data_IF_659238583918
#
_entry.id   IF_659238583918
#
_cell.length_a   1.000
_cell.length_b   1.000
_cell.length_c   1.000
_cell.angle_alpha   90.00
_cell.angle_beta   90.00
_cell.angle_gamma   90.00
#
_symmetry.space_group_name_H-M   'P 1'
#
loop_
_entity.id
_entity.type
_entity.pdbx_description
1 polymer ?
#
# COMPACT_ATOMS: atom_id res chain seq x y z
N UNK A 1 -5.52 10.64 29.73
CA UNK A 1 -6.37 10.35 28.89
C UNK A 1 -6.62 10.45 27.61
N UNK A 2 -6.07 9.99 26.85
CA UNK A 2 -6.00 9.91 25.25
C UNK A 2 -7.06 10.54 24.84
N UNK A 3 -7.36 11.26 24.44
CA UNK A 3 -8.71 12.25 23.05
C UNK A 3 -8.10 11.26 22.07
N UNK A 4 -8.90 10.66 21.49
CA UNK A 4 -8.91 10.37 19.82
C UNK A 4 -8.96 11.43 19.33
N UNK A 5 -8.17 12.12 18.40
CA UNK A 5 -7.70 13.37 17.72
C UNK A 5 -7.52 12.92 16.43
N UNK A 6 -8.24 12.34 15.30
CA UNK A 6 -8.09 12.54 14.19
C UNK A 6 -7.49 13.97 13.47
N UNK A 7 -6.12 13.16 12.66
CA UNK A 7 -5.52 14.76 12.26
C UNK A 7 -5.76 15.09 10.85
N UNK A 8 -6.72 15.37 10.60
CA UNK A 8 -7.32 15.84 9.72
C UNK A 8 -6.76 17.29 9.99
N UNK A 9 -6.29 17.45 8.60
CA UNK A 9 -5.12 19.13 8.73
C UNK A 9 -3.89 19.01 9.51
N UNK A 10 -2.77 18.78 8.86
CA UNK A 10 -1.76 19.29 9.66
C UNK A 10 -1.39 21.02 9.40
N UNK A 11 -1.61 21.43 10.35
CA UNK A 11 -1.45 23.24 10.22
C UNK A 11 -0.16 22.95 10.94
N UNK A 12 0.94 23.65 10.52
CA UNK A 12 2.12 23.68 10.18
C UNK A 12 2.39 24.83 11.61
N UNK A 13 1.22 25.95 12.19
CA UNK A 13 1.78 26.27 12.55
C UNK A 13 1.14 25.58 14.54
N UNK A 14 0.87 24.67 14.24
CA UNK A 14 0.70 23.84 15.20
C UNK A 14 1.75 23.67 16.67
N UNK A 15 1.58 23.96 18.03
CA UNK A 15 2.18 24.12 18.95
C UNK A 15 3.43 23.02 18.97
N UNK A 16 3.45 21.46 18.56
CA UNK A 16 3.90 20.33 18.23
C UNK A 16 5.22 20.95 17.09
N UNK A 17 4.86 22.05 16.64
CA UNK A 17 6.20 22.32 15.22
C UNK A 17 6.95 23.78 15.79
N UNK A 18 6.64 24.39 17.14
CA UNK A 18 6.73 25.74 17.55
C UNK A 18 8.23 25.06 18.45
N UNK A 19 9.38 25.74 17.56
CA UNK A 19 11.24 25.35 18.06
C UNK A 19 11.73 25.19 16.73
N UNK A 20 11.20 24.43 15.83
CA UNK A 20 12.24 24.40 14.30
C UNK A 20 12.02 25.51 14.03
N UNK A 21 13.53 25.83 14.14
CA UNK A 21 13.84 27.36 13.61
C UNK A 21 13.73 27.75 11.98
N UNK A 22 13.28 29.01 11.78
CA UNK A 22 13.29 29.55 10.86
C UNK A 22 13.87 29.59 9.65
N UNK A 23 14.60 28.15 9.35
CA UNK A 23 15.92 27.77 8.17
C UNK A 23 15.05 27.36 6.92
N UNK A 24 14.03 26.87 6.99
CA UNK A 24 12.94 25.61 6.21
C UNK A 24 11.80 26.35 5.58
N UNK A 25 12.10 27.97 4.69
CA UNK A 25 11.26 27.94 3.75
C UNK A 25 10.69 26.64 2.91
N UNK A 26 11.58 25.78 2.65
CA UNK A 26 10.93 24.94 1.77
C UNK A 26 9.92 23.95 2.68
N UNK A 27 9.78 23.76 3.98
CA UNK A 27 9.16 23.18 4.35
C UNK A 27 7.19 23.80 4.16
N UNK A 28 7.45 25.33 4.38
CA UNK A 28 6.34 25.27 4.24
C UNK A 28 5.60 25.71 2.59
N UNK A 29 6.05 24.84 1.63
CA UNK A 29 5.64 24.37 0.40
C UNK A 29 5.09 23.03 0.26
N UNK A 30 5.56 22.33 1.25
CA UNK A 30 5.63 20.72 1.24
C UNK A 30 4.29 20.04 0.80
N UNK A 31 3.73 19.81 0.25
CA UNK A 31 2.86 18.66 0.08
C UNK A 31 3.11 17.67 1.31
N UNK A 32 1.87 17.63 2.15
CA UNK A 32 1.96 16.44 2.40
C UNK A 32 2.44 15.09 2.49
N UNK A 33 2.20 14.62 1.37
CA UNK A 33 3.02 13.23 0.83
C UNK A 33 4.58 13.64 0.58
N UNK A 34 5.25 14.36 0.55
CA UNK A 34 6.31 14.98 0.47
C UNK A 34 7.08 15.08 1.72
N UNK A 35 6.10 15.31 2.92
CA UNK A 35 7.00 15.50 3.32
C UNK A 35 6.71 14.07 4.26
N UNK A 36 5.47 13.24 4.51
CA UNK A 36 5.61 11.99 4.58
C UNK A 36 6.69 10.75 3.89
N UNK A 37 6.85 11.41 2.66
CA UNK A 37 7.86 10.88 1.92
C UNK A 37 9.31 11.16 1.95
N UNK A 38 9.92 12.31 3.27
CA UNK A 38 11.02 12.36 3.29
C UNK A 38 11.09 11.90 4.75
N UNK A 39 10.29 11.87 5.52
CA UNK A 39 10.46 11.03 7.06
C UNK A 39 10.40 9.84 6.81
N UNK A 40 9.88 8.95 5.75
CA UNK A 40 9.90 7.41 5.39
C UNK A 40 11.46 7.18 4.80
N UNK A 41 11.93 8.42 4.12
CA UNK A 41 13.29 8.32 3.68
C UNK A 41 14.07 8.61 4.71
N UNK A 42 13.92 9.60 5.54
CA UNK A 42 15.06 9.57 6.44
C UNK A 42 14.70 8.28 7.36
N UNK A 43 13.79 7.28 8.34
CA UNK A 43 13.69 6.37 8.82
C UNK A 43 14.32 5.18 8.54
N UNK A 44 14.01 4.95 7.41
CA UNK A 44 14.80 3.72 5.96
C UNK A 44 16.61 4.04 5.96
N UNK A 45 16.78 5.19 5.80
CA UNK A 45 18.53 5.35 5.67
C UNK A 45 18.98 5.37 7.22
N UNK A 46 17.97 5.49 8.11
CA UNK A 46 18.41 5.46 9.47
C UNK A 46 18.46 3.50 9.58
N UNK A 47 17.84 2.85 9.59
CA UNK A 47 17.44 1.30 9.72
C UNK A 47 18.60 0.84 9.20
N UNK A 48 18.67 0.90 7.62
CA UNK A 48 20.16 1.03 6.75
C UNK A 48 21.47 1.23 7.60
N UNK A 49 21.29 2.18 8.13
CA UNK A 49 22.72 2.85 8.39
C UNK A 49 23.12 2.15 9.93
N UNK A 50 21.63 1.94 10.62
CA UNK A 50 22.09 1.15 12.19
C UNK A 50 22.30 -0.44 11.93
N UNK A 51 22.25 -0.88 10.76
CA UNK A 51 22.09 -2.49 10.57
C UNK A 51 24.06 -2.18 9.76
N UNK A 52 24.39 -1.29 9.45
CA UNK A 52 25.82 -0.92 9.06
C UNK A 52 25.64 -1.39 7.28
N UNK A 53 24.50 -1.13 6.58
CA UNK A 53 24.63 -1.44 5.50
C UNK A 53 25.28 -0.42 4.68
N UNK A 54 26.08 -0.30 3.71
CA UNK A 54 26.70 1.00 3.08
C UNK A 54 26.21 0.95 1.50
N UNK A 55 25.19 2.52 1.99
CA UNK A 55 24.49 3.34 0.87
C UNK A 55 25.14 3.04 0.06
N UNK A 56 26.56 3.21 -0.44
CA UNK A 56 27.00 3.79 -1.57
C UNK A 56 27.22 2.91 -2.77
N UNK A 57 26.15 2.14 -2.84
CA UNK A 57 26.21 1.12 -4.06
C UNK A 57 24.49 1.71 -4.14
N UNK A 58 24.23 1.90 -5.26
CA UNK A 58 22.90 1.69 -5.33
C UNK A 58 21.86 0.28 -6.04
N UNK A 59 20.85 0.30 -5.42
CA UNK A 59 20.31 -1.30 -5.77
C UNK A 59 18.56 -0.99 -5.78
N UNK A 60 17.95 -1.50 -6.10
CA UNK A 60 16.39 -1.70 -6.21
C UNK A 60 16.16 -2.45 -5.41
N UNK A 61 14.73 -1.95 -4.72
CA UNK A 61 13.68 -3.01 -3.99
C UNK A 61 12.54 -2.85 -4.92
N UNK A 62 12.05 -4.07 -4.88
CA UNK A 62 11.33 -4.61 -5.23
C UNK A 62 10.16 -5.23 -4.91
N UNK A 63 8.72 -4.74 -4.91
CA UNK A 63 7.68 -5.20 -3.38
C UNK A 63 6.89 -5.62 -4.06
N UNK A 64 6.36 -7.29 -4.01
CA UNK A 64 5.53 -7.62 -4.34
C UNK A 64 4.38 -7.18 -3.82
N UNK A 65 2.75 -6.92 -4.91
CA UNK A 65 1.46 -6.25 -4.11
C UNK A 65 0.59 -6.63 -3.58
N UNK A 66 1.04 -8.00 -3.61
CA UNK A 66 0.21 -9.03 -3.00
C UNK A 66 0.59 -9.98 -1.84
N UNK A 67 1.99 -10.14 -1.73
CA UNK A 67 2.52 -10.96 -0.78
C UNK A 67 3.24 -10.10 -0.01
N UNK A 68 3.96 -8.83 -0.48
CA UNK A 68 4.44 -7.49 0.43
C UNK A 68 6.26 -8.94 0.76
N UNK A 69 6.92 -9.43 -0.62
CA UNK A 69 7.54 -9.93 -0.21
C UNK A 69 8.78 -8.81 -0.92
N UNK A 70 9.74 -8.92 -0.86
CA UNK A 70 10.69 -7.91 -0.87
C UNK A 70 12.29 -8.72 -1.99
N UNK A 71 12.20 -8.03 -3.46
CA UNK A 71 13.44 -8.35 -3.97
C UNK A 71 14.70 -7.17 -4.28
N UNK A 72 15.52 -7.70 -3.85
CA UNK A 72 16.67 -6.69 -3.96
C UNK A 72 17.54 -6.56 -5.60
N UNK A 73 17.68 -6.19 -5.88
CA UNK A 73 18.54 -6.32 -7.71
C UNK A 73 19.67 -4.86 -7.36
N UNK A 74 20.80 -5.63 -8.00
CA UNK A 74 22.08 -4.47 -8.06
C UNK A 74 22.49 -4.45 -6.96
N UNK A 75 22.88 -4.80 -5.73
CA UNK A 75 23.20 -5.35 -4.70
C UNK A 75 23.81 -7.15 -4.64
N UNK A 76 25.16 -6.91 -3.47
CA UNK A 76 25.89 -8.26 -3.38
C UNK A 76 25.04 -9.13 -2.54
N UNK A 77 24.66 -10.19 -2.61
CA UNK A 77 24.22 -11.45 -2.05
C UNK A 77 23.76 -11.65 -0.89
N UNK A 78 24.62 -11.16 -0.10
CA UNK A 78 24.99 -11.00 1.65
C UNK A 78 23.94 -9.75 2.22
N UNK A 79 24.50 -8.28 1.37
CA UNK A 79 23.34 -7.45 1.64
C UNK A 79 22.45 -7.69 1.05
N UNK A 80 21.75 -8.32 -0.03
CA UNK A 80 20.26 -8.53 -0.48
C UNK A 80 19.80 -8.67 0.22
N UNK A 81 20.51 -9.62 1.53
CA UNK A 81 19.67 -10.78 2.24
C UNK A 81 19.46 -9.99 3.71
N UNK A 82 20.45 -9.47 3.73
CA UNK A 82 20.37 -8.10 5.42
C UNK A 82 18.98 -7.33 5.05
N UNK A 83 19.19 -6.61 4.04
CA UNK A 83 18.15 -5.50 3.31
C UNK A 83 16.54 -6.13 3.47
N UNK A 84 16.73 -7.42 2.54
CA UNK A 84 15.18 -8.35 2.98
C UNK A 84 14.62 -8.53 4.52
N UNK A 85 15.67 -8.74 5.26
CA UNK A 85 15.22 -9.08 6.02
C UNK A 85 14.88 -8.17 7.38
N UNK A 86 16.05 -6.95 7.13
CA UNK A 86 15.02 -5.64 7.98
C UNK A 86 13.55 -5.34 7.17
N UNK A 87 13.49 -5.40 5.85
CA UNK A 87 11.99 -4.72 5.76
C UNK A 87 10.80 -5.87 5.95
N UNK A 88 11.45 -7.32 5.63
CA UNK A 88 10.20 -7.83 5.73
C UNK A 88 9.85 -8.33 7.35
N UNK A 89 10.60 -7.83 8.39
CA UNK A 89 10.18 -7.88 9.78
C UNK A 89 8.99 -7.05 9.67
N UNK A 90 8.53 -7.41 11.13
CA UNK A 90 7.16 -6.48 11.71
C UNK A 90 6.65 -5.27 10.70
N UNK A 91 6.13 -6.04 9.34
CA UNK A 91 5.55 -5.15 8.47
C UNK A 91 6.05 -4.24 7.58
N UNK A 92 6.91 -3.87 7.83
CA UNK A 92 8.18 -2.89 7.34
C UNK A 92 7.70 -2.64 6.24
N UNK A 93 7.79 -3.94 5.22
CA UNK A 93 7.32 -3.88 3.53
C UNK A 93 6.17 -3.36 3.02
N UNK A 94 5.05 -4.18 4.05
CA UNK A 94 3.95 -3.70 3.44
C UNK A 94 3.45 -2.27 3.91
N UNK A 95 4.28 -1.83 5.18
CA UNK A 95 3.61 0.16 5.43
C UNK A 95 4.41 0.61 4.43
N UNK A 96 6.01 0.13 4.00
CA UNK A 96 6.14 0.97 2.89
C UNK A 96 5.73 0.84 1.43
N UNK A 97 5.17 -0.10 1.08
CA UNK A 97 4.39 -0.25 0.24
C UNK A 97 2.79 0.57 -0.02
N UNK A 98 2.43 0.38 1.08
CA UNK A 98 1.01 1.53 1.59
C UNK A 98 1.50 2.75 1.34
N UNK A 99 2.33 3.19 1.77
CA UNK A 99 2.64 4.52 1.96
C UNK A 99 3.05 5.27 0.59
N UNK A 100 3.84 4.24 -0.31
CA UNK A 100 4.04 4.93 -1.44
C UNK A 100 3.42 4.61 -2.46
N UNK A 101 2.34 3.72 -2.53
CA UNK A 101 0.91 3.88 -3.12
C UNK A 101 0.17 5.21 -2.54
N UNK A 102 -0.42 5.45 -1.17
CA UNK A 102 -0.60 6.58 -0.87
C UNK A 102 -0.16 8.02 -1.45
N UNK A 103 1.54 8.09 -1.08
CA UNK A 103 2.29 9.33 -1.91
C UNK A 103 1.86 9.40 -3.26
N UNK A 104 1.67 8.19 -4.29
CA UNK A 104 1.29 8.59 -5.18
C UNK A 104 -0.07 8.84 -5.93
N UNK A 105 -0.80 8.92 -4.84
CA UNK A 105 -2.29 9.55 -5.23
C UNK A 105 -2.36 10.48 -4.89
N UNK A 106 -1.80 11.49 -4.34
CA UNK A 106 -1.14 13.14 -4.19
C UNK A 106 -1.30 12.84 -6.11
N UNK A 107 -1.86 14.09 -6.62
CA UNK A 107 -1.50 14.17 -7.79
C UNK A 107 -0.55 15.24 -8.53
N UNK A 108 0.69 15.20 -7.57
CA UNK A 108 1.99 15.98 -7.84
C UNK A 108 2.82 15.09 -8.29
N UNK A 109 3.39 13.77 -8.08
CA UNK A 109 3.44 12.18 -8.28
C UNK A 109 3.47 11.02 -9.34
N UNK A 110 4.30 11.52 -10.32
CA UNK A 110 4.06 10.84 -11.66
C UNK A 110 4.61 9.67 -11.75
N UNK A 111 4.46 8.88 -10.36
CA UNK A 111 4.95 7.27 -11.05
C UNK A 111 3.92 6.77 -12.08
N UNK A 112 4.78 6.39 -12.78
CA UNK A 112 4.27 5.83 -14.23
C UNK A 112 3.91 4.29 -14.19
N UNK A 113 4.48 3.81 -13.26
CA UNK A 113 3.59 2.47 -13.35
C UNK A 113 3.00 1.82 -12.12
N UNK A 114 2.28 3.14 -11.19
CA UNK A 114 1.15 2.86 -10.88
C UNK A 114 0.16 3.23 -11.63
N UNK A 115 -0.53 2.00 -12.06
CA UNK A 115 -1.80 2.33 -13.31
C UNK A 115 -2.98 2.42 -12.63
N UNK A 116 -4.06 2.87 -13.06
CA UNK A 116 -5.06 2.56 -12.78
C UNK A 116 -5.92 0.76 -12.29
N UNK A 117 -5.41 0.35 -13.64
CA UNK A 117 -5.52 -1.06 -13.53
C UNK A 117 -4.89 -1.80 -12.65
N UNK A 118 -3.38 -1.08 -12.64
CA UNK A 118 -2.61 -1.70 -11.33
C UNK A 118 -3.24 -1.24 -9.97
N UNK A 119 -4.27 0.04 -9.58
CA UNK A 119 -4.64 0.17 -8.27
C UNK A 119 -6.43 -0.65 -8.26
N UNK A 120 -6.94 -0.89 -9.71
CA UNK A 120 -7.86 -1.93 -9.52
C UNK A 120 -7.64 -3.27 -8.92
N UNK A 121 -6.78 -3.92 -9.57
CA UNK A 121 -6.55 -5.30 -9.09
C UNK A 121 -6.24 -5.46 -8.02
N UNK A 122 -5.24 -4.66 -7.49
CA UNK A 122 -4.90 -4.36 -5.81
C UNK A 122 -5.81 -4.50 -4.81
N UNK A 123 -6.50 -3.36 -5.46
CA UNK A 123 -7.90 -2.97 -4.56
C UNK A 123 -8.74 -4.30 -4.41
N UNK A 124 -9.07 -5.04 -5.18
CA UNK A 124 -9.84 -5.89 -5.70
C UNK A 124 -9.53 -7.33 -4.53
N UNK A 125 -7.84 -7.59 -5.48
CA UNK A 125 -7.71 -8.78 -4.25
C UNK A 125 -7.57 -8.29 -2.42
N UNK A 126 -6.55 -7.11 -2.21
CA UNK A 126 -7.15 -6.86 -0.74
C UNK A 126 -8.55 -6.85 0.06
N UNK A 127 -9.31 -6.16 -0.63
CA UNK A 127 -10.76 -6.48 -0.31
C UNK A 127 -11.25 -7.73 -0.13
N UNK A 128 -10.90 -8.61 -1.33
CA UNK A 128 -11.50 -9.73 -1.05
C UNK A 128 -11.16 -10.75 0.17
N UNK A 129 -9.39 -10.09 0.59
CA UNK A 129 -9.24 -11.13 1.28
C UNK A 129 -8.94 -10.72 2.77
N UNK A 130 -9.27 -9.57 2.87
CA UNK A 130 -9.39 -8.91 4.28
C UNK A 130 -10.56 -9.01 4.57
N UNK A 131 -11.84 -9.45 3.72
CA UNK A 131 -13.79 -9.21 4.30
C UNK A 131 -13.60 -10.92 4.22
N UNK A 132 -13.06 -11.61 3.18
CA UNK A 132 -13.67 -13.20 2.67
C UNK A 132 -12.29 -13.53 3.27
N UNK A 133 -11.26 -13.61 3.43
CA UNK A 133 -10.48 -14.40 3.51
C UNK A 133 -9.69 -15.25 2.40
N UNK A 134 -10.06 -15.00 1.43
CA UNK A 134 -9.90 -15.64 0.09
C UNK A 134 -9.16 -14.55 -0.76
N UNK A 135 -8.03 -15.81 -1.47
CA UNK A 135 -6.94 -15.33 -2.49
C UNK A 135 -8.13 -15.70 -3.68
N UNK A 136 -8.32 -14.12 -4.31
CA UNK A 136 -9.20 -13.92 -5.38
C UNK A 136 -8.39 -14.72 -6.51
N UNK A 137 -7.27 -14.82 -7.08
CA UNK A 137 -6.55 -15.62 -7.73
C UNK A 137 -6.59 -16.99 -7.68
N UNK A 138 -6.76 -17.34 -6.90
CA UNK A 138 -6.99 -19.16 -6.64
C UNK A 138 -8.64 -19.98 -6.77
N UNK A 139 -9.50 -18.63 -7.34
CA UNK A 139 -11.05 -18.85 -7.33
C UNK A 139 -10.65 -18.91 -8.90
N UNK A 140 -12.11 -19.58 -9.08
CA UNK A 140 -12.31 -19.84 -10.49
C UNK A 140 -13.02 -18.80 -11.60
N UNK A 141 -12.41 -18.11 -12.82
CA UNK A 141 -13.19 -17.14 -13.31
C UNK A 141 -14.16 -17.52 -13.90
N UNK A 142 -15.05 -17.14 -14.03
CA UNK A 142 -16.00 -17.71 -15.41
C UNK A 142 -17.18 -16.16 -14.94
N UNK A 143 -18.10 -16.17 -16.70
CA UNK A 143 -19.47 -15.51 -16.97
C UNK A 143 -19.35 -13.93 -15.94
N UNK A 144 -17.96 -13.18 -16.13
CA UNK A 144 -18.20 -11.89 -15.38
C UNK A 144 -17.62 -12.11 -14.05
N UNK A 145 -16.95 -12.83 -13.51
CA UNK A 145 -17.15 -12.81 -11.73
C UNK A 145 -15.91 -14.18 -11.16
N UNK A 146 -16.32 -14.76 -10.19
CA UNK A 146 -15.46 -15.29 -9.90
C UNK A 146 -15.62 -16.23 -8.70
N UNK A 147 -15.67 -17.55 -8.71
CA UNK A 147 -16.32 -18.83 -8.06
C UNK A 147 -15.32 -19.27 -6.99
N UNK A 148 -15.77 -19.69 -5.95
CA UNK A 148 -15.36 -20.59 -4.90
C UNK A 148 -15.60 -22.22 -5.35
N UNK A 149 -14.37 -22.92 -4.52
CA UNK A 149 -14.31 -24.85 -4.99
C UNK A 149 -15.69 -25.14 -4.42
N UNK A 150 -16.82 -24.48 -4.12
CA UNK A 150 -18.21 -24.72 -3.96
C UNK A 150 -18.73 -24.18 -4.73
N UNK A 151 -18.46 -23.71 -5.62
CA UNK A 151 -19.46 -22.84 -6.67
C UNK A 151 -20.06 -21.62 -6.38
N UNK A 152 -19.52 -21.14 -5.29
CA UNK A 152 -20.36 -19.49 -4.28
C UNK A 152 -19.83 -18.57 -5.31
N UNK A 153 -20.70 -17.71 -5.46
CA UNK A 153 -20.09 -16.50 -6.46
C UNK A 153 -19.29 -15.65 -5.12
N UNK A 154 -18.26 -14.53 -5.52
CA UNK A 154 -17.35 -14.42 -4.81
C UNK A 154 -18.24 -12.81 -4.57
N UNK A 155 -18.82 -12.10 -5.59
CA UNK A 155 -19.52 -10.80 -4.83
C UNK A 155 -20.86 -11.61 -3.78
N UNK A 156 -21.37 -12.75 -3.34
CA UNK A 156 -22.62 -12.43 -2.17
C UNK A 156 -21.43 -13.39 -1.02
N UNK A 157 -20.44 -14.02 -1.78
CA UNK A 157 -19.08 -14.52 -0.01
C UNK A 157 -18.91 -12.91 0.42
N UNK A 158 -18.74 -12.18 0.10
CA UNK A 158 -18.41 -11.06 0.11
C UNK A 158 -19.57 -10.11 0.91
N UNK A 159 -20.23 -10.17 -0.13
CA UNK A 159 -21.80 -9.78 0.73
C UNK A 159 -22.68 -9.94 2.03
N UNK A 160 -22.24 -11.61 2.08
CA UNK A 160 -22.48 -12.12 3.34
C UNK A 160 -21.49 -11.71 4.43
N UNK A 161 -20.37 -11.59 4.29
CA UNK A 161 -19.56 -11.62 5.04
C UNK A 161 -19.22 -10.32 5.63
N UNK A 162 -20.01 -9.26 4.82
CA UNK A 162 -19.87 -7.94 5.35
C UNK A 162 -21.20 -7.80 6.48
N UNK A 163 -22.34 -8.31 5.97
CA UNK A 163 -23.51 -8.29 6.74
C UNK A 163 -23.34 -8.89 8.28
N UNK A 164 -22.57 -10.08 7.94
CA UNK A 164 -21.97 -10.75 9.38
C UNK A 164 -21.18 -9.71 10.57
N UNK A 165 -20.34 -9.10 9.32
CA UNK A 165 -19.32 -8.23 10.53
C UNK A 165 -20.27 -7.19 10.77
N UNK A 166 -21.06 -6.58 10.25
CA UNK A 166 -22.25 -5.56 10.99
C UNK A 166 -22.72 -6.00 12.03
N UNK A 167 -23.50 -7.40 11.84
CA UNK A 167 -24.19 -8.30 12.66
C UNK A 167 -23.47 -8.36 14.55
N UNK A 168 -22.46 -8.91 14.34
CA UNK A 168 -21.36 -9.24 15.24
C UNK A 168 -20.54 -7.24 15.95
N UNK A 169 -21.04 -6.70 14.99
CA UNK A 169 -20.40 -5.28 15.96
C UNK A 169 -18.85 -5.09 15.96
N UNK A 170 -18.48 -5.69 14.81
CA UNK A 170 -17.28 -6.66 14.57
C UNK A 170 -16.72 -5.28 13.51
N UNK A 171 -17.64 -4.80 13.04
CA UNK A 171 -17.70 -4.56 11.40
C UNK A 171 -16.58 -2.84 11.42
N UNK A 172 -15.12 -3.13 10.74
CA UNK A 172 -14.32 -2.20 10.37
C UNK A 172 -14.81 -0.89 9.57
N UNK A 173 -16.36 -0.97 8.94
CA UNK A 173 -16.55 0.03 8.54
C UNK A 173 -18.05 0.42 8.80
N UNK A 174 -18.71 1.78 8.96
CA UNK A 174 -20.07 2.28 9.60
C UNK A 174 -20.71 1.55 8.85
N UNK A 175 -22.19 1.21 9.27
CA UNK A 175 -23.05 0.75 8.44
C UNK A 175 -23.86 1.46 7.43
N UNK A 176 -23.85 2.45 7.86
CA UNK A 176 -24.20 3.52 6.04
C UNK A 176 -23.60 3.38 4.78
N UNK A 177 -22.14 2.81 5.14
CA UNK A 177 -20.88 3.01 4.22
C UNK A 177 -20.93 1.14 3.47
N UNK A 178 -21.64 0.33 3.90
CA UNK A 178 -21.99 -0.94 3.74
C UNK A 178 -22.37 -1.01 2.07
N UNK A 179 -23.90 -0.46 2.12
CA UNK A 179 -23.90 0.11 0.39
C UNK A 179 -22.72 0.08 -0.21
N UNK A 180 -22.36 1.15 0.07
CA UNK A 180 -21.14 1.57 -1.34
C UNK A 180 -20.04 0.50 -1.28
N UNK A 181 -19.66 0.17 -0.32
CA UNK A 181 -18.60 -0.72 -0.12
C UNK A 181 -18.98 -1.90 -1.10
N UNK A 182 -20.04 -2.45 -1.12
CA UNK A 182 -20.28 -4.17 -1.58
C UNK A 182 -20.78 -3.33 -3.05
N UNK A 183 -21.51 -2.40 -3.65
CA UNK A 183 -21.45 -2.15 -4.88
C UNK A 183 -20.19 -2.02 -5.06
N UNK A 184 -19.44 -1.02 -4.85
CA UNK A 184 -17.75 -0.86 -5.21
C UNK A 184 -17.04 -2.72 -5.72
N UNK A 185 -16.83 -3.15 -4.83
CA UNK A 185 -16.56 -4.55 -4.92
C UNK A 185 -16.97 -5.44 -5.99
N UNK A 186 -18.80 -5.31 -6.38
CA UNK A 186 -19.16 -5.78 -7.34
C UNK A 186 -18.82 -5.23 -8.87
N UNK A 187 -18.80 -3.69 -8.83
CA UNK A 187 -17.91 -2.83 -9.75
C UNK A 187 -16.54 -3.61 -10.11
N UNK A 188 -15.54 -3.92 -8.85
CA UNK A 188 -13.96 -4.06 -9.38
C UNK A 188 -14.06 -5.53 -9.94
N UNK A 189 -14.73 -6.69 -9.42
CA UNK A 189 -14.88 -7.71 -9.38
C UNK A 189 -15.34 -7.86 -11.26
N UNK A 190 -16.50 -7.09 -11.59
CA UNK A 190 -16.85 -6.96 -12.97
C UNK A 190 -15.77 -6.61 -14.30
N UNK A 191 -15.26 -5.06 -13.21
CA UNK A 191 -14.38 -4.52 -14.42
C UNK A 191 -12.55 -5.57 -14.96
N UNK A 192 -12.28 -6.29 -13.47
CA UNK A 192 -11.22 -7.34 -13.72
C UNK A 192 -11.54 -8.45 -14.38
N UNK A 193 -12.90 -9.28 -14.12
CA UNK A 193 -13.32 -9.91 -14.97
C UNK A 193 -13.78 -10.20 -16.56
N UNK A 194 -14.17 -8.80 -17.01
CA UNK A 194 -13.97 -8.58 -17.71
C UNK A 194 -13.32 -8.46 -19.02
N UNK A 195 -11.97 -7.94 -17.87
CA UNK A 195 -10.65 -8.05 -19.15
C UNK A 195 -9.65 -9.46 -18.66
N UNK A 196 -9.64 -10.04 -17.46
CA UNK A 196 -9.29 -11.30 -17.24
C UNK A 196 -8.10 -10.82 -15.95
N UNK A 197 -8.14 -11.37 -15.14
CA UNK A 197 -6.63 -11.21 -14.14
C UNK A 197 -5.59 -11.09 -14.43
N UNK A 198 -4.93 -11.94 -15.45
CA UNK A 198 -3.84 -12.03 -16.13
C UNK A 198 -3.72 -11.34 -17.35
N UNK A 199 -4.57 -10.41 -17.73
CA UNK A 199 -4.62 -9.55 -18.90
C UNK A 199 -4.45 -8.08 -18.00
N UNK A 200 -5.01 -8.02 -16.83
CA UNK A 200 -4.10 -6.35 -16.45
C UNK A 200 -3.17 -6.44 -16.02
N UNK A 201 -2.17 -5.43 -16.10
CA UNK A 201 -1.03 -5.24 -15.04
C UNK A 201 -1.20 -5.14 -13.72
N UNK A 202 0.07 -5.77 -13.13
CA UNK A 202 0.50 -5.39 -11.80
C UNK A 202 0.62 -3.94 -11.01
N UNK A 203 0.40 -3.97 -10.25
CA UNK A 203 1.19 -2.31 -9.46
C UNK A 203 2.32 -2.97 -8.87
N UNK A 204 3.67 -2.88 -9.53
CA UNK A 204 4.87 -3.38 -8.87
C UNK A 204 5.68 -1.52 -8.47
N UNK A 205 5.85 -2.00 -6.77
CA UNK A 205 6.72 -0.84 -6.39
C UNK A 205 8.06 -0.80 -6.65
N UNK A 206 8.67 -0.25 -7.13
CA UNK A 206 10.31 -0.42 -7.93
C UNK A 206 10.94 0.71 -7.28
N UNK A 207 12.07 0.94 -6.20
CA UNK A 207 12.65 1.65 -5.42
C UNK A 207 14.04 1.84 -6.15
N UNK A 208 14.45 3.03 -6.36
CA UNK A 208 15.99 2.72 -6.46
C UNK A 208 16.70 3.52 -5.12
N UNK A 209 17.46 2.75 -4.68
CA UNK A 209 18.50 2.92 -3.63
C UNK A 209 19.57 4.23 -3.89
N UNK A 210 19.57 5.17 -3.31
CA UNK A 210 20.83 6.31 -3.53
C UNK A 210 21.55 6.04 -2.47
N UNK A 211 22.70 7.15 -2.17
CA UNK A 211 23.71 7.78 -1.21
C UNK A 211 22.66 9.07 -0.66
N UNK A 212 21.86 9.60 -1.90
CA UNK A 212 20.77 10.72 -1.55
C UNK A 212 19.54 10.29 -1.24
N UNK A 213 18.99 8.36 -1.03
CA UNK A 213 17.82 8.58 -0.67
C UNK A 213 17.17 7.68 -1.32
N UNK A 214 15.76 8.21 -1.72
CA UNK A 214 15.50 6.96 -2.62
C UNK A 214 14.37 7.72 -4.00
N UNK A 215 14.61 7.26 -5.20
CA UNK A 215 14.08 7.63 -6.08
C UNK A 215 12.95 6.34 -7.05
N UNK A 216 11.57 7.06 -6.64
CA UNK A 216 10.98 6.18 -7.80
C UNK A 216 11.19 6.03 -8.70
N UNK A 217 10.90 4.80 -9.39
CA UNK A 217 11.62 4.22 -10.96
C UNK A 217 10.41 4.35 -12.09
#
# INVERSE_FOLDING_TARGET
MLNTGELSSCDLRDSAFRGLGSKNEGLLNMSKSEFHRNLINNQFSNILKEAGINTAFSFNINIDPYSYSVNIEGSNGSVSEEIKKLLEMDENSSELFKHIIISSLDNNHNNKKITDEGKLKFNLYHQCLEVTGLDIRELEEKDGTYYTKEGKDIIDVYNDAVEKSLDEGNSYMPIRDAVSYKKWFSEMVHSVSEKGWNNLKDMFLDIKVTDKGFIDL
#
